data_IF_838063716611
#
_entry.id   IF_838063716611
#
_cell.length_a   1.000
_cell.length_b   1.000
_cell.length_c   1.000
_cell.angle_alpha   90.00
_cell.angle_beta   90.00
_cell.angle_gamma   90.00
#
_symmetry.space_group_name_H-M   'P 1'
#
loop_
_entity.id
_entity.type
_entity.pdbx_description
1 polymer ?
#
# COMPACT_ATOMS: atom_id res chain seq x y z
N UNK A 1 -6.61 -7.84 6.14
CA UNK A 1 -5.39 -6.80 5.61
C UNK A 1 -4.68 -5.57 6.57
N UNK A 2 -4.18 -5.73 7.45
CA UNK A 2 -3.22 -4.57 8.20
C UNK A 2 -2.72 -3.47 7.39
N UNK A 3 -3.42 -2.60 6.90
CA UNK A 3 -3.39 -1.57 6.21
C UNK A 3 -2.42 -0.60 6.61
N UNK A 4 -2.60 -0.48 8.02
CA UNK A 4 -1.40 0.45 8.88
C UNK A 4 -0.26 -0.22 8.59
N UNK A 5 0.39 -1.68 8.29
CA UNK A 5 1.37 -2.09 8.03
C UNK A 5 2.06 -1.65 6.28
N UNK A 6 1.01 -1.64 5.76
CA UNK A 6 1.25 -0.78 4.28
C UNK A 6 1.75 0.22 4.19
N UNK A 7 1.49 1.58 5.35
CA UNK A 7 1.62 2.69 5.67
C UNK A 7 2.46 3.06 5.85
N UNK A 8 3.10 2.14 6.63
CA UNK A 8 4.38 2.03 7.47
C UNK A 8 5.21 1.74 6.38
N UNK A 9 4.84 0.79 5.60
CA UNK A 9 6.03 0.20 4.76
C UNK A 9 6.62 1.57 3.32
N UNK A 10 5.29 1.73 3.07
CA UNK A 10 4.90 3.17 2.02
C UNK A 10 6.03 4.51 3.05
N UNK A 11 5.48 4.85 4.15
CA UNK A 11 6.22 6.07 4.86
C UNK A 11 7.76 5.16 4.80
N UNK A 12 8.23 4.77 5.18
CA UNK A 12 10.25 4.02 5.24
C UNK A 12 10.48 3.92 3.74
N UNK A 13 9.74 3.76 2.92
CA UNK A 13 10.54 3.59 1.43
C UNK A 13 10.27 4.94 0.49
N UNK A 14 9.19 5.27 0.61
CA UNK A 14 8.96 6.56 -0.37
C UNK A 14 8.94 8.04 0.34
N UNK A 15 8.88 8.25 1.29
CA UNK A 15 9.03 9.76 2.34
C UNK A 15 10.28 10.47 1.31
N UNK A 16 10.93 10.22 1.36
CA UNK A 16 12.23 10.97 0.17
C UNK A 16 11.49 11.27 -0.93
N UNK A 17 10.48 10.58 -1.92
CA UNK A 17 10.78 10.54 -3.69
C UNK A 17 9.21 10.55 -4.12
N UNK A 18 8.54 10.08 -2.64
CA UNK A 18 7.04 9.90 -3.26
C UNK A 18 5.69 9.83 -2.77
N UNK A 19 6.28 10.91 -2.15
CA UNK A 19 5.41 11.49 -0.78
C UNK A 19 4.02 11.77 -0.93
N UNK A 20 3.34 12.13 -1.91
CA UNK A 20 2.58 11.59 -2.67
C UNK A 20 1.65 10.13 -2.87
N UNK A 21 2.46 9.14 -3.07
CA UNK A 21 1.71 7.85 -3.00
C UNK A 21 1.62 7.95 -1.40
N UNK A 22 1.66 7.90 -0.66
CA UNK A 22 2.15 8.18 1.00
C UNK A 22 0.37 8.49 1.36
N UNK A 23 0.64 10.24 0.76
CA UNK A 23 -1.14 10.87 0.75
C UNK A 23 -2.18 10.59 0.30
N UNK A 24 -1.66 9.84 -0.79
CA UNK A 24 -2.83 8.89 -1.60
C UNK A 24 -3.16 7.83 -0.83
N UNK A 25 -2.43 7.17 -0.27
CA UNK A 25 -2.53 6.11 1.05
C UNK A 25 -3.42 6.09 2.23
N UNK A 26 -3.07 7.35 2.93
CA UNK A 26 -3.77 7.88 4.15
C UNK A 26 -5.19 8.44 3.63
N UNK A 27 -4.99 9.07 2.24
CA UNK A 27 -6.36 9.62 1.74
C UNK A 27 -7.50 8.38 1.96
N UNK A 28 -6.93 7.11 1.17
CA UNK A 28 -8.04 6.09 1.01
C UNK A 28 -7.87 5.30 2.33
N UNK A 29 -7.24 5.33 3.57
CA UNK A 29 -7.48 4.67 4.81
C UNK A 29 -8.59 5.74 5.22
N UNK A 30 -8.66 7.05 5.50
CA UNK A 30 -9.26 8.24 6.09
C UNK A 30 -10.56 8.27 5.25
N UNK A 31 -10.60 7.63 3.92
CA UNK A 31 -11.91 7.71 3.28
C UNK A 31 -13.35 6.32 3.23
N UNK A 32 -12.36 5.50 4.27
CA UNK A 32 -12.69 4.33 3.86
C UNK A 32 -13.69 4.44 5.47
N UNK A 33 -14.76 3.49 5.50
CA UNK A 33 -15.44 3.50 6.76
C UNK A 33 -15.35 2.18 7.07
N UNK A 34 -14.79 0.55 6.54
CA UNK A 34 -14.38 -0.04 7.41
C UNK A 34 -13.50 -0.64 7.08
N UNK A 35 -12.86 -1.98 8.06
CA UNK A 35 -11.27 -2.52 7.86
C UNK A 35 -11.38 -3.39 5.90
N UNK A 36 -12.37 -3.85 5.22
CA UNK A 36 -12.45 -4.60 4.53
C UNK A 36 -12.48 -3.33 3.49
N UNK A 37 -13.03 -2.58 3.41
CA UNK A 37 -13.11 -1.15 2.62
C UNK A 37 -11.66 -0.53 2.43
N UNK A 38 -10.58 -0.37 3.56
CA UNK A 38 -10.11 0.17 3.65
C UNK A 38 -9.02 -0.91 2.43
N UNK A 39 -8.76 -2.40 3.10
CA UNK A 39 -8.15 -3.18 2.32
C UNK A 39 -8.26 -3.06 0.65
N UNK A 40 -9.60 -3.08 0.19
CA UNK A 40 -9.83 -3.02 -0.93
C UNK A 40 -9.69 -1.46 -1.67
N UNK A 41 -9.65 -0.32 -1.51
CA UNK A 41 -9.08 0.98 -1.67
C UNK A 41 -7.74 0.31 -1.93
N UNK A 42 -6.74 0.32 -0.45
CA UNK A 42 -5.60 0.50 -0.41
C UNK A 42 -4.79 -0.83 -1.75
N UNK A 43 -5.62 -1.43 -1.47
CA UNK A 43 -5.06 -2.69 -2.35
C UNK A 43 -5.19 -2.58 -4.12
N UNK A 44 -6.52 -2.05 -4.12
CA UNK A 44 -6.76 -0.91 -5.72
C UNK A 44 -5.61 -0.34 -6.03
N UNK A 45 -5.33 0.83 -5.02
CA UNK A 45 -4.52 1.53 -5.89
C UNK A 45 -3.06 1.55 -5.77
N UNK A 46 -2.69 0.41 -5.16
CA UNK A 46 -0.87 -0.49 -4.79
C UNK A 46 -1.24 -1.09 -6.70
N UNK A 47 -2.48 -1.54 -6.73
CA UNK A 47 -2.45 -2.74 -8.02
C UNK A 47 -2.61 -1.81 -8.96
N UNK A 48 -3.34 -0.79 -9.16
CA UNK A 48 -2.83 0.42 -10.25
C UNK A 48 -1.64 0.76 -10.42
N UNK A 49 -0.89 0.98 -9.39
CA UNK A 49 0.56 1.51 -9.42
C UNK A 49 1.43 0.62 -9.81
N UNK A 50 1.42 -0.78 -9.61
CA UNK A 50 1.57 -2.04 -10.05
C UNK A 50 1.79 -2.19 -11.81
N UNK A 51 0.09 -2.03 -12.02
CA UNK A 51 -0.17 -2.41 -13.17
C UNK A 51 0.16 -1.15 -14.31
N UNK A 52 0.76 0.05 -13.86
CA UNK A 52 1.09 0.90 -14.40
C UNK A 52 2.95 0.89 -14.23
N UNK A 53 3.66 -0.30 -13.89
CA UNK A 53 4.67 -0.13 -13.52
C UNK A 53 5.66 0.74 -12.66
N UNK A 54 4.78 1.93 -11.85
CA UNK A 54 5.27 2.95 -11.38
C UNK A 54 6.57 2.86 -10.56
N UNK A 55 7.51 3.75 -10.56
CA UNK A 55 8.53 2.85 -9.65
C UNK A 55 8.46 3.09 -8.32
N UNK A 56 8.13 3.77 -7.61
CA UNK A 56 7.03 3.75 -6.17
C UNK A 56 6.49 2.23 -5.41
N UNK A 57 5.87 1.61 -6.54
CA UNK A 57 5.51 0.29 -6.00
C UNK A 57 6.92 -0.47 -6.66
N UNK A 58 7.98 -0.73 -7.17
CA UNK A 58 8.46 -0.98 -7.69
C UNK A 58 9.46 -1.23 -6.06
N UNK A 59 9.46 -0.29 -5.68
CA UNK A 59 10.23 0.25 -4.09
C UNK A 59 9.37 -0.21 -3.07
N UNK A 60 8.21 -0.45 -3.32
CA UNK A 60 7.94 -1.15 -2.25
C UNK A 60 7.31 -2.72 -1.78
N UNK A 61 7.24 -3.14 -3.29
CA UNK A 61 6.66 -4.44 -3.84
C UNK A 61 7.32 -5.42 -3.45
N UNK A 62 8.77 -5.93 -3.29
CA UNK A 62 9.39 -6.80 -2.20
C UNK A 62 8.37 -6.91 -0.49
N UNK A 63 8.40 -5.61 -0.05
CA UNK A 63 8.14 -5.63 1.41
C UNK A 63 6.80 -5.92 1.10
N UNK A 64 5.52 -5.30 0.87
CA UNK A 64 4.50 -5.78 0.32
C UNK A 64 4.08 -7.27 -0.31
N UNK A 65 4.61 -7.62 -0.54
CA UNK A 65 4.82 -8.94 -1.25
C UNK A 65 5.07 -10.17 -0.50
N UNK A 66 6.08 -9.78 0.49
CA UNK A 66 6.04 -10.43 1.44
C UNK A 66 5.34 -10.82 3.16
N UNK A 67 4.89 -9.30 3.21
CA UNK A 67 3.48 -9.17 4.27
C UNK A 67 2.39 -9.82 3.59
N UNK A 68 2.23 -9.72 2.16
CA UNK A 68 0.65 -10.41 1.54
C UNK A 68 0.71 -11.83 1.70
N UNK A 69 2.06 -12.84 1.16
CA UNK A 69 2.74 -13.63 1.10
C UNK A 69 2.28 -14.68 2.92
N UNK A 70 2.87 -13.59 3.56
CA UNK A 70 2.95 -14.18 5.25
C UNK A 70 1.34 -14.15 5.81
N UNK A 71 0.67 -13.87 4.91
CA UNK A 71 -1.37 -14.10 5.22
C UNK A 71 -1.44 -14.95 4.88
N UNK A 72 -0.91 -15.45 3.66
CA UNK A 72 -1.89 -16.52 2.60
C UNK A 72 -0.94 -18.04 3.22
N UNK A 73 0.01 -18.16 4.01
CA UNK A 73 0.28 -19.43 4.76
C UNK A 73 -0.04 -19.73 6.09
N UNK A 74 -1.28 -19.08 6.36
CA UNK A 74 -1.57 -18.83 8.14
C UNK A 74 -2.76 -19.19 8.43
#
# INVERSE_FOLDING_TARGET
MDYTKILAIAESKLHTHYEYVIDEIKLKISSASTGGEIGSLVGGYLKFLRDQNHPAYLLIKNDVDSYLSSFIFK
#
